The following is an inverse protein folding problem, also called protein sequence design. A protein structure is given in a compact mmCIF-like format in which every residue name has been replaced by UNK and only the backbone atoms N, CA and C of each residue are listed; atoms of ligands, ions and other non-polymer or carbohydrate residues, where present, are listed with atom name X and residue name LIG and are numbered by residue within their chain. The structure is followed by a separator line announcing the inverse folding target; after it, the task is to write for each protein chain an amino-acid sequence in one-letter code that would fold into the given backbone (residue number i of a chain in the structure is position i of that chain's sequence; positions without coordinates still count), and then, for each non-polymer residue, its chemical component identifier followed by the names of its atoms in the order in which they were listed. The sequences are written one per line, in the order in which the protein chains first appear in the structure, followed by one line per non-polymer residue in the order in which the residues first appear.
data_IF_581422385699
#
_entry.id   IF_581422385699
#
_cell.length_a   1.000
_cell.length_b   1.000
_cell.length_c   1.000
_cell.angle_alpha   90.00
_cell.angle_beta   90.00
_cell.angle_gamma   90.00
#
_symmetry.space_group_name_H-M   'P 1'
#
loop_
_entity.id
_entity.type
_entity.pdbx_description
1 polymer ?
#
# COMPACT_ATOMS: atom_id res chain seq x y z
N UNK A 1 -7.24 23.68 -18.42
CA UNK A 1 -7.33 24.71 -19.73
C UNK A 1 -6.85 23.70 -21.37
N UNK A 2 -6.07 23.02 -21.35
CA UNK A 2 -5.25 22.21 -22.33
C UNK A 2 -6.39 21.15 -22.83
N UNK A 3 -6.54 20.51 -22.10
CA UNK A 3 -7.58 19.35 -22.15
C UNK A 3 -9.00 19.78 -22.88
N UNK A 4 -9.54 20.62 -22.30
CA UNK A 4 -10.51 21.21 -22.54
C UNK A 4 -10.58 22.06 -23.44
N UNK A 5 -9.40 22.80 -24.07
CA UNK A 5 -9.27 23.26 -25.19
C UNK A 5 -9.22 22.82 -26.35
N UNK A 6 -8.82 21.26 -26.20
CA UNK A 6 -8.37 20.34 -27.23
C UNK A 6 -9.53 19.82 -27.72
N UNK A 7 -10.20 19.39 -26.63
CA UNK A 7 -12.13 18.70 -26.93
C UNK A 7 -12.91 19.37 -27.92
N UNK A 8 -12.96 20.82 -27.13
CA UNK A 8 -14.05 21.93 -28.17
C UNK A 8 -13.19 22.37 -29.10
N UNK A 9 -11.92 21.83 -29.49
CA UNK A 9 -11.07 22.58 -31.02
C UNK A 9 -11.76 22.11 -32.55
N UNK A 10 -12.33 21.16 -31.78
CA UNK A 10 -12.74 20.20 -33.19
C UNK A 10 -14.79 20.86 -33.02
N UNK A 11 -15.27 21.52 -31.65
CA UNK A 11 -16.83 22.27 -32.36
C UNK A 11 -16.35 23.76 -32.58
N UNK A 12 -14.71 24.21 -32.30
CA UNK A 12 -15.18 25.68 -32.62
C UNK A 12 -14.26 26.01 -33.57
N UNK A 13 -13.33 25.08 -34.50
CA UNK A 13 -12.34 25.26 -35.21
C UNK A 13 -12.63 24.48 -36.18
N UNK A 14 -13.72 23.50 -36.36
CA UNK A 14 -14.18 22.10 -37.30
C UNK A 14 -12.64 21.65 -37.62
N UNK A 15 -11.82 21.53 -37.16
CA UNK A 15 -10.50 20.38 -37.37
C UNK A 15 -10.84 19.13 -36.41
N UNK A 16 -10.49 18.17 -36.63
CA UNK A 16 -10.39 16.55 -35.81
C UNK A 16 -8.55 16.61 -35.43
N UNK A 17 -8.50 16.74 -34.28
CA UNK A 17 -7.76 16.37 -34.06
C UNK A 17 -6.90 14.91 -34.03
N UNK A 18 -5.78 14.48 -34.87
CA UNK A 18 -5.49 13.13 -35.09
C UNK A 18 -5.44 12.58 -33.84
N UNK A 19 -5.99 11.41 -34.50
CA UNK A 19 -5.65 10.77 -32.97
C UNK A 19 -4.05 10.38 -32.31
N UNK A 20 -3.25 10.42 -33.06
CA UNK A 20 -2.06 10.34 -33.13
C UNK A 20 -1.54 11.37 -31.87
N UNK A 21 -2.00 12.58 -32.21
CA UNK A 21 -1.88 13.98 -32.05
C UNK A 21 -2.12 13.87 -30.15
N UNK A 22 -3.59 13.13 -30.31
CA UNK A 22 -4.12 13.17 -28.73
C UNK A 22 -3.31 12.14 -28.10
N UNK A 23 -2.90 10.98 -28.45
CA UNK A 23 -2.05 9.72 -27.51
C UNK A 23 -1.12 10.59 -27.16
N UNK A 24 -0.15 11.27 -28.54
CA UNK A 24 1.18 12.20 -27.79
C UNK A 24 0.79 13.16 -26.64
N UNK A 25 -0.21 13.89 -26.92
CA UNK A 25 -0.80 14.85 -25.92
C UNK A 25 -0.97 14.34 -24.69
N UNK A 26 -1.43 12.69 -24.27
CA UNK A 26 -1.94 12.34 -23.10
C UNK A 26 -0.41 11.76 -22.79
N UNK A 27 0.50 11.30 -23.55
CA UNK A 27 1.27 10.85 -22.90
C UNK A 27 2.14 11.42 -22.57
N UNK A 28 2.72 12.94 -22.94
CA UNK A 28 3.29 13.82 -22.10
C UNK A 28 2.44 14.70 -21.17
N UNK A 29 1.45 14.32 -21.14
CA UNK A 29 0.72 15.32 -19.70
C UNK A 29 0.81 14.12 -18.94
N UNK A 30 0.76 13.15 -19.03
CA UNK A 30 0.72 11.45 -17.92
C UNK A 30 2.72 11.55 -17.52
N UNK A 31 3.41 11.63 -18.54
CA UNK A 31 4.39 11.97 -17.82
C UNK A 31 5.17 13.34 -17.53
N UNK A 32 4.66 14.41 -17.49
CA UNK A 32 4.56 15.44 -16.72
C UNK A 32 4.20 15.50 -15.18
N UNK A 33 3.11 14.88 -14.74
CA UNK A 33 2.11 14.72 -13.88
C UNK A 33 2.94 13.67 -13.04
N UNK A 34 3.19 12.45 -13.65
CA UNK A 34 3.59 11.45 -12.88
C UNK A 34 4.95 11.27 -11.65
N UNK A 35 5.64 12.22 -11.72
CA UNK A 35 6.64 12.70 -10.81
C UNK A 35 5.65 13.28 -9.34
N UNK A 36 4.74 13.65 -9.32
CA UNK A 36 3.63 14.75 -8.16
C UNK A 36 2.88 13.59 -8.18
N UNK A 37 2.49 12.63 -8.56
CA UNK A 37 1.49 12.04 -8.06
C UNK A 37 2.13 10.49 -6.83
N UNK A 38 1.81 10.44 -5.86
CA UNK A 38 1.58 9.56 -4.57
C UNK A 38 1.10 8.46 -5.71
N UNK A 39 2.24 6.97 -5.18
CA UNK A 39 1.67 6.05 -5.81
C UNK A 39 3.30 4.76 -5.72
N UNK A 40 2.89 3.31 -5.89
CA UNK A 40 3.98 2.71 -6.14
C UNK A 40 3.44 1.51 -6.99
N UNK A 41 4.55 1.02 -8.05
CA UNK A 41 4.07 -0.34 -8.95
C UNK A 41 4.21 -1.17 -8.12
N UNK A 42 2.75 -2.13 -8.24
CA UNK A 42 3.07 -3.53 -7.87
C UNK A 42 3.39 -4.52 -9.05
N UNK A 43 4.19 -5.10 -8.92
CA UNK A 43 4.65 -6.59 -10.29
C UNK A 43 5.22 -6.26 -11.26
N UNK A 44 5.24 -6.98 -12.04
CA UNK A 44 6.03 -6.71 -13.39
C UNK A 44 4.87 -6.00 -14.67
N UNK A 45 3.75 -6.60 -14.49
CA UNK A 45 2.87 -5.55 -15.12
C UNK A 45 2.55 -4.44 -15.03
N UNK A 46 2.62 -3.57 -13.85
CA UNK A 46 2.53 -2.14 -13.59
C UNK A 46 3.65 -1.86 -14.22
N UNK A 47 4.96 -2.32 -13.76
CA UNK A 47 6.53 -1.89 -14.48
C UNK A 47 6.36 -2.00 -15.63
N UNK A 48 6.27 -2.65 -15.93
CA UNK A 48 5.78 -2.64 -17.52
C UNK A 48 5.18 -1.79 -18.37
N UNK A 49 4.05 -1.38 -18.08
CA UNK A 49 2.63 -0.42 -18.40
C UNK A 49 3.33 0.89 -17.94
N UNK A 50 3.84 1.42 -17.01
CA UNK A 50 4.41 2.32 -16.48
C UNK A 50 5.45 3.16 -17.65
N UNK A 51 6.33 1.71 -17.73
CA UNK A 51 7.73 2.24 -19.08
C UNK A 51 7.02 2.63 -20.12
N UNK A 52 5.66 2.05 -20.49
CA UNK A 52 5.79 1.86 -21.97
C UNK A 52 5.21 3.28 -22.31
N UNK A 53 4.26 3.67 -21.06
CA UNK A 53 3.78 5.01 -21.26
C UNK A 53 5.02 6.17 -20.95
N UNK A 54 6.27 5.54 -21.00
CA UNK A 54 7.75 6.70 -20.27
C UNK A 54 7.64 7.04 -19.01
N UNK A 55 6.88 6.61 -17.92
CA UNK A 55 6.90 6.89 -16.46
C UNK A 55 7.82 6.15 -16.00
N UNK A 56 8.64 6.24 -15.04
CA UNK A 56 9.22 5.24 -14.26
C UNK A 56 8.83 5.19 -12.98
N UNK A 57 9.08 4.00 -13.00
CA UNK A 57 7.48 3.09 -11.93
C UNK A 57 8.53 3.35 -10.04
N UNK A 58 8.21 3.77 -9.03
CA UNK A 58 8.32 3.36 -8.16
C UNK A 58 8.14 2.28 -7.24
N UNK A 59 9.03 1.27 -7.03
CA UNK A 59 8.78 -0.10 -6.60
C UNK A 59 8.11 0.33 -5.08
N UNK A 60 7.39 -0.74 -5.32
CA UNK A 60 6.56 -0.87 -3.65
C UNK A 60 7.44 -1.82 -2.81
N UNK A 61 7.65 -1.01 -1.35
CA UNK A 61 8.60 -1.70 -0.53
C UNK A 61 7.68 -2.79 0.03
N UNK A 62 8.00 -4.01 0.09
CA UNK A 62 7.43 -5.49 0.44
C UNK A 62 8.31 -5.20 1.52
N UNK A 63 7.65 -5.55 2.79
CA UNK A 63 8.25 -6.31 3.88
C UNK A 63 8.43 -7.43 3.78
N UNK A 64 9.56 -8.24 3.37
CA UNK A 64 9.86 -9.77 3.46
C UNK A 64 9.37 -10.16 4.46
N UNK A 65 7.81 -11.16 5.08
CA UNK A 65 8.07 -11.94 6.00
C UNK A 65 9.65 -12.76 6.44
N UNK A 66 10.20 -12.86 7.31
CA UNK A 66 11.19 -13.38 7.95
C UNK A 66 10.71 -14.44 8.56
N UNK A 67 11.12 -15.97 8.33
CA UNK A 67 10.69 -17.16 8.74
C UNK A 67 11.69 -17.19 10.06
N UNK A 68 10.67 -17.12 11.23
CA UNK A 68 11.41 -17.02 12.52
C UNK A 68 11.00 -18.68 13.02
N UNK A 69 12.15 -19.25 13.30
CA UNK A 69 11.98 -20.85 13.31
C UNK A 69 11.61 -20.53 15.59
N UNK A 70 10.61 -20.97 16.43
CA UNK A 70 10.30 -20.07 17.29
C UNK A 70 11.01 -21.49 17.91
N UNK A 71 12.17 -20.99 18.92
CA UNK A 71 12.71 -21.91 19.91
C UNK A 71 11.93 -22.02 21.52
N UNK A 72 12.08 -22.84 21.91
CA UNK A 72 11.08 -22.56 23.20
C UNK A 72 12.29 -22.30 24.49
N UNK A 73 11.73 -21.14 24.81
CA UNK A 73 12.11 -20.71 25.74
C UNK A 73 13.07 -22.22 26.79
N UNK A 74 14.55 -21.58 27.44
CA UNK A 74 15.02 -22.40 28.61
C UNK A 74 13.85 -22.45 30.05
N UNK A 75 14.16 -23.43 30.73
CA UNK A 75 13.80 -23.33 31.99
C UNK A 75 14.02 -22.91 32.57
N UNK A 76 13.24 -21.98 33.86
CA UNK A 76 11.59 -22.35 34.15
C UNK A 76 11.54 -20.96 33.90
N UNK A 77 11.68 -20.52 32.70
CA UNK A 77 10.08 -19.28 31.74
C UNK A 77 8.91 -20.17 31.59
N UNK A 78 7.91 -19.15 32.08
CA UNK A 78 6.47 -19.59 32.01
C UNK A 78 5.90 -18.99 30.56
N UNK A 79 5.51 -20.19 29.53
CA UNK A 79 4.74 -19.20 28.47
C UNK A 79 3.53 -18.61 28.33
N UNK A 80 3.53 -17.49 27.99
CA UNK A 80 2.19 -16.84 27.99
C UNK A 80 2.06 -17.49 26.67
N UNK A 81 0.66 -17.02 26.10
CA UNK A 81 -0.13 -17.60 25.01
C UNK A 81 -1.17 -16.02 25.35
N UNK A 82 -0.52 -15.47 24.58
CA UNK A 82 -1.95 -13.91 23.94
C UNK A 82 -2.69 -13.66 22.91
N UNK A 83 -3.48 -14.48 22.96
CA UNK A 83 -4.77 -14.29 21.42
C UNK A 83 -5.41 -12.99 21.67
N UNK A 84 -5.81 -12.62 19.86
CA UNK A 84 -6.29 -11.39 19.48
C UNK A 84 -7.01 -11.01 18.91
N UNK A 85 -8.57 -10.65 20.05
CA UNK A 85 -9.38 -10.23 19.05
C UNK A 85 -9.79 -9.03 18.15
N UNK A 86 -9.66 -9.10 16.55
CA UNK A 86 -10.24 -7.77 16.17
C UNK A 86 -11.55 -7.69 15.78
N UNK A 87 -12.45 -6.10 15.68
CA UNK A 87 -13.56 -6.42 15.44
C UNK A 87 -13.54 -5.48 13.63
N UNK A 88 -13.49 -6.35 12.63
CA UNK A 88 -13.05 -5.67 11.20
C UNK A 88 -11.61 -5.69 11.00
N UNK A 89 -11.64 -5.14 9.35
CA UNK A 89 -10.53 -5.87 8.58
C UNK A 89 -10.54 -4.49 7.69
N UNK A 90 -9.48 -3.33 8.42
CA UNK A 90 -8.71 -3.01 9.38
C UNK A 90 -9.69 -2.41 10.70
N UNK A 91 -9.99 -2.80 11.64
CA UNK A 91 -10.96 -2.71 12.80
C UNK A 91 -9.80 -2.15 14.15
N UNK A 92 -10.25 -0.97 15.25
CA UNK A 92 -9.34 -1.22 16.06
C UNK A 92 -9.30 -2.15 16.93
N UNK A 93 -8.23 -2.59 17.14
CA UNK A 93 -7.43 -3.79 18.02
C UNK A 93 -7.92 -3.06 19.59
N UNK A 94 -8.50 -3.68 20.24
CA UNK A 94 -8.78 -3.84 22.09
C UNK A 94 -7.74 -4.43 22.36
N UNK A 95 -6.65 -4.48 23.59
CA UNK A 95 -5.78 -5.37 24.38
C UNK A 95 -6.69 -5.33 25.31
N UNK A 96 -7.39 -6.59 25.68
CA UNK A 96 -7.95 -6.38 27.01
C UNK A 96 -7.21 -6.74 28.28
N UNK A 97 -6.80 -5.86 28.69
CA UNK A 97 -5.46 -5.91 29.73
C UNK A 97 -5.69 -6.49 31.02
N UNK A 98 -6.74 -7.18 31.58
CA UNK A 98 -8.31 -7.71 32.81
C UNK A 98 -7.35 -8.59 33.37
N UNK A 99 -6.78 -9.28 32.30
CA UNK A 99 -5.98 -11.11 32.69
C UNK A 99 -4.79 -11.10 33.49
N UNK A 100 -4.16 -10.24 32.45
CA UNK A 100 -2.83 -10.23 32.99
C UNK A 100 -2.38 -10.15 34.32
N UNK A 101 -2.96 -9.26 35.23
CA UNK A 101 -2.69 -8.75 36.48
C UNK A 101 -2.97 -9.66 37.65
N UNK A 102 -3.93 -10.51 37.06
CA UNK A 102 -4.96 -11.43 37.75
C UNK A 102 -3.88 -12.73 37.97
N UNK A 103 -2.74 -13.04 36.80
CA UNK A 103 -2.12 -14.15 36.90
C UNK A 103 -0.72 -13.75 37.67
N UNK A 104 0.15 -12.19 37.51
CA UNK A 104 0.85 -12.24 38.32
C UNK A 104 0.65 -12.07 40.03
N UNK A 105 -0.28 -11.84 40.21
CA UNK A 105 -1.42 -11.76 41.66
C UNK A 105 -1.52 -13.14 42.14
N UNK A 106 -1.88 -14.26 41.33
CA UNK A 106 -1.65 -15.84 41.75
C UNK A 106 -0.22 -16.22 41.82
N UNK A 107 0.92 -15.95 41.17
CA UNK A 107 1.97 -16.47 41.07
C UNK A 107 2.68 -15.45 42.07
N UNK A 108 2.55 -14.58 42.67
CA UNK A 108 3.55 -14.46 43.72
C UNK A 108 2.89 -14.42 45.29
N UNK A 109 1.64 -14.84 45.34
CA UNK A 109 1.06 -15.99 46.05
C UNK A 109 1.24 -17.59 46.43
N UNK A 110 2.28 -17.61 45.95
CA UNK A 110 2.56 -18.83 45.39
C UNK A 110 4.01 -19.49 45.90
N UNK A 111 4.83 -18.01 46.09
CA UNK A 111 6.53 -18.33 46.59
C UNK A 111 6.31 -17.58 48.33
#
# INVERSE_FOLDING_TARGET
MAIWKTHNKLRFENKKPSLMKVFCYIKAWIRFIAPHLPGHASGVLDCNLLKAIGVVPVPKIRWVPHLVLWHPPFLPWLKLNTDGLAKGSPGPAVVETKEIIGLISILSSLV
#
